data_IF_363653360785
#
_entry.id   IF_363653360785
#
_cell.length_a   1.000
_cell.length_b   1.000
_cell.length_c   1.000
_cell.angle_alpha   90.00
_cell.angle_beta   90.00
_cell.angle_gamma   90.00
#
_symmetry.space_group_name_H-M   'P 1'
#
loop_
_entity.id
_entity.type
_entity.pdbx_description
1 polymer ?
#
# COMPACT_ATOMS: atom_id res chain seq x y z
N UNK A 1 -16.18 59.03 81.91
CA UNK A 1 -17.13 57.92 82.30
C UNK A 1 -16.88 56.54 81.96
N UNK A 2 -16.29 55.88 83.11
CA UNK A 2 -17.09 54.34 83.98
C UNK A 2 -17.70 54.02 82.78
N UNK A 3 -16.93 52.19 83.44
CA UNK A 3 -16.61 51.57 84.37
C UNK A 3 -16.39 50.47 83.67
N UNK A 4 -15.04 49.37 84.34
CA UNK A 4 -14.68 48.47 84.55
C UNK A 4 -14.89 47.07 84.35
N UNK A 5 -15.07 46.28 83.78
CA UNK A 5 -14.22 44.63 83.71
C UNK A 5 -15.36 44.26 84.81
N UNK A 6 -15.43 42.30 85.28
CA UNK A 6 -14.32 41.71 84.75
C UNK A 6 -15.22 40.31 84.60
N UNK A 7 -14.74 39.16 84.11
CA UNK A 7 -14.54 37.60 84.00
C UNK A 7 -15.50 37.06 84.85
N UNK A 8 -15.83 35.95 84.26
CA UNK A 8 -16.02 34.33 85.07
C UNK A 8 -16.71 33.34 83.71
N UNK A 9 -16.01 32.61 83.70
CA UNK A 9 -16.49 31.28 83.35
C UNK A 9 -17.18 29.83 84.41
N UNK A 10 -18.46 29.43 84.12
CA UNK A 10 -18.31 27.86 84.37
C UNK A 10 -19.25 26.42 83.54
N UNK A 11 -18.88 25.45 83.68
CA UNK A 11 -18.74 24.27 82.89
C UNK A 11 -20.45 23.79 82.92
N UNK A 12 -20.80 23.64 81.81
CA UNK A 12 -21.39 22.17 81.46
C UNK A 12 -22.71 22.19 81.95
N UNK A 13 -24.18 21.42 81.64
CA UNK A 13 -24.40 20.69 81.29
C UNK A 13 -26.08 20.90 80.45
N UNK A 14 -26.10 19.84 79.36
CA UNK A 14 -27.16 19.32 78.80
C UNK A 14 -29.21 19.49 79.02
N UNK A 15 -29.22 19.62 78.07
CA UNK A 15 -30.79 19.05 77.24
C UNK A 15 -31.88 19.73 78.07
N UNK A 16 -32.48 20.12 76.41
CA UNK A 16 -33.99 19.78 76.36
C UNK A 16 -35.09 20.17 75.84
N UNK A 17 -34.88 21.04 74.51
CA UNK A 17 -35.60 21.75 73.64
C UNK A 17 -35.86 20.91 72.64
N UNK A 18 -35.39 20.10 72.12
CA UNK A 18 -35.28 19.45 70.73
C UNK A 18 -36.17 18.52 70.26
N UNK A 19 -36.23 17.51 71.24
CA UNK A 19 -37.20 16.35 71.00
C UNK A 19 -38.56 16.39 70.45
N UNK A 20 -39.39 17.39 70.82
CA UNK A 20 -40.12 17.83 69.75
C UNK A 20 -40.03 18.05 68.67
N UNK A 21 -39.63 19.03 68.61
CA UNK A 21 -38.53 19.73 66.91
C UNK A 21 -38.80 18.34 65.98
N UNK A 22 -37.89 17.77 66.72
CA UNK A 22 -36.94 16.00 65.83
C UNK A 22 -38.43 15.26 65.74
N UNK A 23 -38.90 15.08 66.46
CA UNK A 23 -40.34 14.23 66.80
C UNK A 23 -41.48 14.67 65.87
N UNK A 24 -42.15 16.15 65.70
CA UNK A 24 -42.69 16.49 64.83
C UNK A 24 -42.27 16.46 63.12
N UNK A 25 -40.64 16.60 63.23
CA UNK A 25 -39.91 16.73 61.70
C UNK A 25 -39.63 14.96 61.43
N UNK A 26 -39.93 14.02 62.54
CA UNK A 26 -39.81 12.72 62.13
C UNK A 26 -41.50 12.41 62.21
N UNK A 27 -42.67 12.58 62.43
CA UNK A 27 -43.92 12.43 62.03
C UNK A 27 -44.10 12.70 60.65
N UNK A 28 -43.51 14.00 60.50
CA UNK A 28 -43.50 14.78 58.79
C UNK A 28 -42.69 13.93 57.94
N UNK A 29 -41.77 13.68 57.95
CA UNK A 29 -41.03 12.83 57.52
C UNK A 29 -41.69 10.89 56.84
N UNK A 30 -42.11 10.90 58.51
CA UNK A 30 -42.81 9.54 58.08
C UNK A 30 -43.67 9.69 57.67
N UNK A 31 -44.77 10.50 57.79
CA UNK A 31 -46.07 10.44 56.79
C UNK A 31 -45.56 10.50 55.12
N UNK A 32 -44.92 11.78 55.24
CA UNK A 32 -43.74 11.66 53.78
C UNK A 32 -43.38 10.46 53.08
N UNK A 33 -42.34 9.02 54.17
CA UNK A 33 -42.47 7.90 53.57
C UNK A 33 -43.60 7.50 53.36
N UNK A 34 -44.43 7.19 54.23
CA UNK A 34 -45.63 6.30 53.70
C UNK A 34 -46.45 6.81 52.49
N UNK A 35 -46.50 8.19 52.57
CA UNK A 35 -46.85 8.88 51.10
C UNK A 35 -45.86 8.23 50.01
N UNK A 36 -44.73 8.83 49.93
CA UNK A 36 -43.82 8.09 49.08
C UNK A 36 -44.12 6.69 48.82
N UNK A 37 -44.50 5.79 49.53
CA UNK A 37 -44.52 4.54 49.56
C UNK A 37 -45.82 3.75 49.10
N UNK A 38 -47.08 4.72 49.10
CA UNK A 38 -48.15 4.94 48.75
C UNK A 38 -48.51 5.17 47.22
N UNK A 39 -47.73 6.29 47.30
CA UNK A 39 -47.41 6.68 45.66
C UNK A 39 -46.58 5.81 44.77
N UNK A 40 -45.84 5.86 45.24
CA UNK A 40 -44.70 4.09 44.74
C UNK A 40 -45.48 3.11 44.59
N UNK A 41 -46.70 2.49 45.08
CA UNK A 41 -47.00 1.38 44.89
C UNK A 41 -48.22 1.48 43.77
N UNK A 42 -49.33 2.58 43.92
CA UNK A 42 -50.13 3.30 43.36
C UNK A 42 -49.57 3.29 41.74
N UNK A 43 -48.28 3.48 41.46
CA UNK A 43 -47.99 3.87 40.09
C UNK A 43 -47.07 2.90 39.80
N UNK A 44 -46.48 1.70 40.98
CA UNK A 44 -46.04 0.55 40.53
C UNK A 44 -46.57 0.20 38.63
N UNK A 45 -48.53 -0.15 38.61
CA UNK A 45 -48.47 -0.41 37.76
C UNK A 45 -48.42 -1.65 37.41
N UNK A 46 -49.05 -2.38 36.38
CA UNK A 46 -48.96 -3.83 36.14
C UNK A 46 -47.26 -4.31 35.85
N UNK A 47 -47.11 -5.54 36.35
CA UNK A 47 -46.11 -6.37 36.17
C UNK A 47 -45.68 -6.53 34.68
N UNK A 48 -46.43 -6.45 33.58
CA UNK A 48 -46.87 -7.05 32.33
C UNK A 48 -46.73 -6.20 31.34
N UNK A 49 -47.26 -4.68 31.49
CA UNK A 49 -47.05 -3.53 30.46
C UNK A 49 -46.05 -3.14 30.95
N UNK A 50 -45.65 -2.26 29.80
CA UNK A 50 -44.20 -1.34 29.82
C UNK A 50 -44.90 0.51 30.51
N UNK A 51 -43.92 0.99 30.71
CA UNK A 51 -44.33 2.35 31.93
C UNK A 51 -45.22 3.48 30.35
N UNK A 52 -46.06 3.71 31.28
CA UNK A 52 -46.31 5.03 30.27
C UNK A 52 -44.78 6.51 30.09
N UNK A 53 -45.09 6.57 29.06
CA UNK A 53 -44.10 7.38 28.35
C UNK A 53 -42.65 6.68 27.82
N UNK A 54 -42.53 5.16 28.18
CA UNK A 54 -41.78 4.54 27.02
C UNK A 54 -42.24 4.69 25.68
N UNK A 55 -40.62 4.66 24.77
CA UNK A 55 -40.32 5.27 23.39
C UNK A 55 -39.00 4.17 23.19
N UNK A 56 -39.67 3.75 21.99
CA UNK A 56 -38.49 2.83 20.96
C UNK A 56 -38.56 3.33 19.57
N UNK A 57 -37.34 4.16 19.40
CA UNK A 57 -37.37 4.71 17.72
C UNK A 57 -37.95 5.63 17.53
N UNK A 58 -38.39 6.65 18.69
CA UNK A 58 -39.25 7.51 18.34
C UNK A 58 -41.09 7.11 18.76
N UNK A 59 -41.40 5.68 18.35
CA UNK A 59 -42.40 5.37 18.53
C UNK A 59 -42.89 5.19 20.09
N UNK A 60 -43.91 5.86 20.44
CA UNK A 60 -44.74 5.38 21.97
C UNK A 60 -45.67 4.08 21.88
N UNK A 61 -44.47 3.37 23.04
CA UNK A 61 -44.53 2.02 23.43
C UNK A 61 -44.96 1.74 24.88
N UNK A 62 -45.65 3.06 25.36
CA UNK A 62 -46.19 2.68 26.75
C UNK A 62 -47.37 2.52 26.77
N UNK A 63 -47.66 1.73 28.22
CA UNK A 63 -49.18 0.31 28.38
C UNK A 63 -49.14 -0.69 27.46
N UNK A 64 -48.32 -0.99 26.62
CA UNK A 64 -48.31 -2.04 25.70
C UNK A 64 -47.61 -3.06 26.73
N UNK A 65 -47.82 -4.68 26.29
CA UNK A 65 -47.42 -5.36 26.83
C UNK A 65 -45.71 -5.42 25.97
N UNK A 66 -44.89 -6.09 26.33
CA UNK A 66 -43.58 -6.64 25.53
C UNK A 66 -43.80 -7.71 24.30
N UNK A 67 -44.43 -8.12 24.03
CA UNK A 67 -45.01 -8.62 22.67
C UNK A 67 -45.82 -8.02 21.59
N UNK A 68 -46.95 -7.10 22.28
CA UNK A 68 -47.60 -6.24 21.74
C UNK A 68 -46.92 -5.13 21.42
N UNK A 69 -45.25 -4.78 22.07
CA UNK A 69 -45.05 -3.83 21.87
C UNK A 69 -44.05 -3.86 20.43
N UNK A 70 -43.21 -5.07 20.29
CA UNK A 70 -42.50 -5.56 19.84
C UNK A 70 -43.37 -6.03 17.96
N UNK A 71 -44.86 -6.59 18.05
CA UNK A 71 -45.47 -6.68 17.18
C UNK A 71 -45.71 -5.54 16.54
N UNK A 72 -45.73 -4.37 17.25
CA UNK A 72 -46.57 -2.89 16.32
C UNK A 72 -44.94 -2.52 15.94
N UNK A 73 -44.08 -2.31 16.76
CA UNK A 73 -42.56 -1.94 15.65
C UNK A 73 -42.45 -2.90 14.86
N UNK A 74 -42.63 -4.11 14.51
CA UNK A 74 -41.92 -4.87 13.33
C UNK A 74 -43.30 -4.88 12.20
N UNK A 75 -44.38 -4.37 12.47
CA UNK A 75 -45.41 -3.86 12.12
C UNK A 75 -44.96 -2.60 11.11
N UNK A 76 -44.67 -1.53 11.55
CA UNK A 76 -44.51 -0.43 11.52
C UNK A 76 -43.00 -0.51 10.58
N UNK A 77 -42.02 -1.02 10.74
CA UNK A 77 -40.67 -1.24 10.17
C UNK A 77 -40.97 -2.08 8.63
N UNK A 78 -42.17 -2.85 8.35
CA UNK A 78 -42.36 -3.74 7.12
C UNK A 78 -43.15 -2.45 6.21
N UNK A 79 -43.73 -1.68 7.01
CA UNK A 79 -44.46 -0.93 5.81
C UNK A 79 -43.22 0.20 5.43
N UNK A 80 -42.34 0.32 6.31
CA UNK A 80 -40.79 1.24 5.61
C UNK A 80 -39.99 0.79 5.16
N UNK A 81 -40.07 -0.56 5.28
CA UNK A 81 -38.95 -1.50 4.87
C UNK A 81 -38.20 -1.63 3.59
N UNK A 82 -39.56 -1.49 2.84
CA UNK A 82 -39.22 -1.37 0.78
C UNK A 82 -38.68 -0.19 0.64
N UNK A 83 -39.14 1.19 1.28
CA UNK A 83 -39.00 2.46 1.09
C UNK A 83 -36.96 2.86 1.03
N UNK A 84 -36.84 3.12 0.06
CA UNK A 84 -35.29 3.21 -0.16
C UNK A 84 -35.15 4.91 0.57
N UNK A 85 -33.83 4.58 1.18
CA UNK A 85 -33.05 5.52 1.52
C UNK A 85 -32.13 6.30 0.93
N UNK A 86 -32.03 7.76 0.72
CA UNK A 86 -31.45 8.25 -0.68
C UNK A 86 -29.82 8.55 0.52
N UNK A 87 -28.42 8.27 0.51
CA UNK A 87 -27.23 8.22 0.62
C UNK A 87 -26.33 9.04 -0.37
N UNK A 88 -25.79 10.10 0.13
CA UNK A 88 -25.03 10.91 -0.84
C UNK A 88 -23.73 10.75 -0.63
N UNK A 89 -22.84 10.11 -1.47
CA UNK A 89 -21.41 10.24 -1.81
C UNK A 89 -20.60 11.09 -2.77
N UNK A 90 -19.18 11.96 -2.57
CA UNK A 90 -18.61 12.08 -3.98
C UNK A 90 -18.95 12.83 -4.79
N UNK A 91 -20.16 13.80 -4.37
CA UNK A 91 -21.26 14.47 -5.47
C UNK A 91 -22.30 13.74 -5.95
N UNK A 92 -21.84 12.18 -5.57
CA UNK A 92 -23.01 11.30 -6.58
C UNK A 92 -24.53 10.80 -5.22
N UNK A 93 -25.50 10.35 -5.76
CA UNK A 93 -26.84 9.68 -4.87
C UNK A 93 -27.07 8.37 -4.87
N UNK A 94 -26.95 7.76 -4.31
CA UNK A 94 -27.29 6.16 -3.88
C UNK A 94 -28.68 6.03 -3.40
N UNK A 95 -29.77 5.04 -3.74
CA UNK A 95 -30.74 4.65 -2.78
C UNK A 95 -30.84 2.90 -2.72
N UNK A 96 -31.00 2.69 -1.36
CA UNK A 96 -31.25 1.43 -0.47
C UNK A 96 -32.56 0.94 0.58
N UNK A 97 -32.73 0.30 0.06
CA UNK A 97 -34.20 -0.46 1.45
C UNK A 97 -33.62 -1.31 1.90
N UNK A 98 -34.27 -1.00 2.98
CA UNK A 98 -33.97 -1.92 4.30
C UNK A 98 -34.20 -3.28 4.02
N UNK A 99 -34.91 -3.45 3.24
CA UNK A 99 -35.90 -5.16 2.38
C UNK A 99 -34.38 -6.16 1.82
N UNK A 100 -33.63 -4.36 0.86
CA UNK A 100 -32.15 -5.33 0.14
C UNK A 100 -31.02 -5.86 0.97
N UNK A 101 -30.86 -5.03 2.07
CA UNK A 101 -30.01 -5.11 2.73
C UNK A 101 -29.66 -6.12 3.77
N UNK A 102 -31.14 -6.65 4.06
CA UNK A 102 -31.49 -7.47 5.40
C UNK A 102 -31.39 -6.53 6.79
N UNK A 103 -31.95 -5.68 6.72
CA UNK A 103 -31.46 -4.72 8.00
C UNK A 103 -32.72 -5.03 9.02
N UNK A 104 -32.29 -5.77 10.02
CA UNK A 104 -33.41 -6.40 11.41
C UNK A 104 -33.55 -5.76 12.22
N UNK A 105 -34.01 -4.51 12.79
CA UNK A 105 -33.84 -4.23 14.52
C UNK A 105 -34.11 -5.11 14.85
N UNK A 106 -33.47 -5.48 16.05
CA UNK A 106 -34.01 -6.04 17.40
C UNK A 106 -34.78 -5.17 18.58
N UNK A 107 -35.85 -5.17 17.80
CA UNK A 107 -36.73 -4.76 18.60
C UNK A 107 -37.37 -5.29 19.71
N UNK A 108 -37.00 -6.90 19.93
CA UNK A 108 -36.73 -7.54 21.23
C UNK A 108 -36.16 -7.27 22.56
N UNK A 109 -35.04 -6.75 21.93
CA UNK A 109 -33.89 -6.31 22.72
C UNK A 109 -34.43 -4.74 23.19
N UNK A 110 -34.90 -3.65 22.31
CA UNK A 110 -35.09 -2.75 22.52
C UNK A 110 -36.49 -2.52 23.47
N UNK A 111 -37.44 -3.12 23.34
CA UNK A 111 -38.24 -3.23 24.28
C UNK A 111 -37.84 -3.76 25.27
N UNK A 112 -37.10 -4.73 25.63
CA UNK A 112 -36.86 -5.58 27.22
C UNK A 112 -35.98 -4.06 27.68
N UNK A 113 -34.80 -3.20 26.57
CA UNK A 113 -34.43 -2.68 27.35
C UNK A 113 -35.22 -1.35 28.17
N UNK A 114 -36.55 -0.71 26.99
CA UNK A 114 -37.17 0.47 27.45
C UNK A 114 -38.05 -0.28 29.12
N UNK A 115 -38.47 -1.70 29.01
CA UNK A 115 -39.01 -2.29 30.45
C UNK A 115 -38.53 -2.08 31.47
N UNK A 116 -36.80 -2.41 31.06
CA UNK A 116 -35.63 -2.47 32.44
C UNK A 116 -35.96 -0.74 33.17
N UNK A 117 -35.74 0.26 32.58
CA UNK A 117 -35.91 1.41 32.55
C UNK A 117 -37.18 1.64 33.55
N UNK A 118 -37.99 1.08 33.50
CA UNK A 118 -39.44 1.36 34.27
C UNK A 118 -39.72 0.14 35.00
N UNK A 119 -38.75 -1.11 35.73
CA UNK A 119 -38.89 -1.44 36.42
C UNK A 119 -38.10 -1.46 37.80
N UNK A 120 -38.92 -2.58 38.51
CA UNK A 120 -38.28 -2.24 39.90
C UNK A 120 -38.47 -2.78 41.10
N UNK A 121 -38.39 -2.92 42.40
CA UNK A 121 -38.92 -3.74 43.12
C UNK A 121 -39.91 -2.74 44.42
N UNK A 122 -41.02 -3.15 44.29
CA UNK A 122 -42.01 -2.65 45.38
C UNK A 122 -42.34 -0.57 44.91
N UNK A 123 -42.08 0.47 46.15
CA UNK A 123 -42.66 1.64 45.83
C UNK A 123 -41.49 2.26 44.88
N UNK A 124 -40.25 1.57 44.68
CA UNK A 124 -39.28 2.25 43.65
C UNK A 124 -39.72 1.88 42.39
N UNK A 125 -40.20 0.66 41.97
CA UNK A 125 -41.14 1.10 40.71
C UNK A 125 -42.21 1.94 40.03
N UNK A 126 -42.69 1.96 41.29
CA UNK A 126 -43.72 3.34 41.13
C UNK A 126 -42.97 4.72 40.84
N UNK A 127 -42.05 5.34 41.59
CA UNK A 127 -41.24 6.39 41.39
C UNK A 127 -39.81 6.25 39.88
N UNK A 128 -39.77 4.77 39.41
CA UNK A 128 -39.21 5.03 37.94
C UNK A 128 -40.21 5.08 36.91
N UNK A 129 -41.24 4.35 36.92
CA UNK A 129 -42.48 4.78 36.00
C UNK A 129 -43.17 6.35 36.15
N UNK A 130 -43.23 6.95 36.98
CA UNK A 130 -43.91 7.90 37.93
C UNK A 130 -42.23 9.31 36.54
N UNK A 131 -41.01 8.57 36.92
CA UNK A 131 -40.08 9.96 36.31
C UNK A 131 -40.20 9.20 34.92
N UNK A 132 -40.16 8.00 34.14
CA UNK A 132 -40.01 7.48 32.67
C UNK A 132 -41.09 8.42 31.96
N UNK A 133 -42.77 8.91 33.07
CA UNK A 133 -43.74 9.48 32.64
C UNK A 133 -44.01 10.53 32.30
N UNK A 134 -43.26 11.48 33.01
CA UNK A 134 -42.84 12.75 33.35
C UNK A 134 -41.96 13.25 32.15
N UNK A 135 -40.42 12.05 32.17
CA UNK A 135 -38.89 12.76 31.52
C UNK A 135 -39.10 12.01 30.31
N UNK A 136 -39.95 11.10 30.23
CA UNK A 136 -39.54 10.08 28.77
C UNK A 136 -38.42 8.56 29.18
N UNK A 137 -38.80 7.73 28.45
CA UNK A 137 -37.25 6.97 28.19
C UNK A 137 -37.47 6.32 26.92
N UNK A 138 -36.34 6.88 25.96
CA UNK A 138 -35.92 6.76 25.10
C UNK A 138 -34.76 5.43 24.43
N UNK A 139 -35.06 4.29 23.41
CA UNK A 139 -34.37 3.52 23.32
C UNK A 139 -34.09 3.25 22.02
N UNK A 140 -33.03 2.90 21.37
CA UNK A 140 -33.05 2.72 19.93
C UNK A 140 -32.57 0.93 20.08
N UNK A 141 -33.59 0.34 19.13
CA UNK A 141 -32.82 -1.14 18.90
C UNK A 141 -31.08 -1.01 18.64
N UNK A 142 -30.53 -2.22 18.49
CA UNK A 142 -29.47 -2.80 17.87
C UNK A 142 -30.04 -3.05 16.48
N UNK A 143 -29.56 -2.81 15.70
CA UNK A 143 -29.41 -3.31 13.92
C UNK A 143 -28.32 -4.83 14.05
N UNK A 144 -28.91 -5.35 13.70
CA UNK A 144 -28.20 -6.27 12.47
C UNK A 144 -28.65 -6.52 11.17
N UNK A 145 -27.51 -6.61 10.10
CA UNK A 145 -27.47 -6.63 8.59
C UNK A 145 -26.86 -7.68 8.29
N UNK A 146 -27.33 -8.04 7.20
CA UNK A 146 -26.39 -9.05 6.15
C UNK A 146 -25.29 -8.29 5.85
N UNK A 147 -23.86 -9.41 6.30
CA UNK A 147 -22.51 -8.33 6.18
C UNK A 147 -22.48 -8.47 4.36
N UNK A 148 -22.87 -9.72 3.96
CA UNK A 148 -22.48 -10.05 1.91
C UNK A 148 -23.44 -8.79 1.41
N UNK A 149 -24.72 -8.26 1.90
CA UNK A 149 -25.17 -7.64 1.35
C UNK A 149 -24.94 -6.06 1.54
N UNK A 150 -24.53 -5.47 2.67
CA UNK A 150 -23.43 -4.62 3.24
C UNK A 150 -23.14 -3.78 2.33
N UNK A 151 -21.88 -4.74 2.12
CA UNK A 151 -20.35 -5.13 1.81
C UNK A 151 -20.91 -4.73 -0.07
N UNK A 152 -22.02 -5.38 -0.29
CA UNK A 152 -22.24 -5.21 -2.08
C UNK A 152 -22.63 -3.31 -1.75
N UNK A 153 -23.49 -3.07 -1.15
CA UNK A 153 -23.62 -1.64 -1.53
C UNK A 153 -22.29 -0.76 -1.26
N UNK A 154 -21.83 -1.17 -0.41
CA UNK A 154 -20.52 -0.59 -0.09
C UNK A 154 -19.59 -0.22 -1.37
N UNK A 155 -19.26 -1.49 -2.02
CA UNK A 155 -18.67 -1.67 -3.07
C UNK A 155 -19.62 -0.93 -4.30
N UNK A 156 -20.95 -0.89 -4.25
CA UNK A 156 -21.35 -0.23 -5.27
C UNK A 156 -21.18 1.41 -5.43
N UNK A 157 -21.25 1.68 -4.04
CA UNK A 157 -20.63 3.55 -3.97
C UNK A 157 -19.73 3.57 -3.89
N UNK A 158 -18.41 2.72 -3.56
CA UNK A 158 -16.80 3.22 -3.81
C UNK A 158 -16.80 2.97 -5.23
N UNK A 159 -16.94 2.00 -6.15
CA UNK A 159 -16.80 2.23 -7.42
C UNK A 159 -17.50 3.40 -8.60
N UNK A 160 -18.32 4.03 -7.66
CA UNK A 160 -18.15 5.51 -8.25
C UNK A 160 -17.74 6.42 -7.20
N UNK A 161 -17.69 6.39 -6.38
CA UNK A 161 -16.95 7.39 -5.50
C UNK A 161 -14.96 7.14 -5.43
N UNK A 162 -14.59 6.01 -5.71
CA UNK A 162 -13.23 6.21 -5.71
C UNK A 162 -12.57 6.12 -6.35
N UNK A 163 -11.87 7.30 -6.09
CA UNK A 163 -10.62 7.66 -7.77
C UNK A 163 -9.03 7.56 -7.09
N UNK A 164 -8.21 6.66 -7.29
CA UNK A 164 -6.86 6.66 -6.81
C UNK A 164 -6.67 7.77 -6.96
N UNK A 165 -5.42 8.37 -6.07
CA UNK A 165 -4.52 9.58 -6.35
C UNK A 165 -3.73 9.47 -7.32
N UNK A 166 -3.17 10.27 -7.92
CA UNK A 166 -2.30 10.66 -9.08
C UNK A 166 -1.27 11.29 -8.71
N UNK A 167 -0.08 11.10 -8.71
CA UNK A 167 1.28 11.89 -8.25
C UNK A 167 1.24 13.09 -10.03
N UNK A 168 1.75 14.41 -9.56
CA UNK A 168 2.40 14.71 -10.54
C UNK A 168 3.41 14.32 -10.91
N UNK A 169 3.69 14.85 -12.24
CA UNK A 169 5.03 14.09 -13.20
C UNK A 169 5.70 15.07 -14.02
N UNK A 170 6.63 15.48 -14.38
CA UNK A 170 7.73 15.93 -15.33
C UNK A 170 7.77 15.35 -16.70
N UNK A 171 7.11 16.13 -17.59
CA UNK A 171 6.75 15.15 -19.51
C UNK A 171 7.51 15.94 -19.95
N UNK A 172 8.34 15.37 -21.13
CA UNK A 172 8.94 16.25 -21.80
C UNK A 172 8.08 16.62 -23.32
N UNK A 173 8.54 17.53 -23.96
CA UNK A 173 7.94 17.37 -25.46
C UNK A 173 9.33 18.05 -26.29
N UNK A 174 9.78 17.54 -27.05
CA UNK A 174 11.74 17.76 -27.50
C UNK A 174 12.25 18.15 -26.44
N UNK A 175 12.94 19.66 -26.53
CA UNK A 175 13.27 20.06 -24.92
C UNK A 175 12.89 20.52 -24.33
N UNK A 176 11.49 20.80 -24.26
CA UNK A 176 10.55 21.61 -23.33
C UNK A 176 10.46 20.34 -21.89
N UNK A 177 10.07 20.89 -20.88
CA UNK A 177 9.81 20.71 -19.72
C UNK A 177 8.33 20.62 -19.35
N UNK A 178 7.00 20.13 -18.96
CA UNK A 178 6.13 20.26 -18.75
C UNK A 178 5.75 19.73 -17.52
N UNK A 179 4.71 20.17 -16.49
CA UNK A 179 4.75 19.45 -15.36
C UNK A 179 3.52 19.50 -15.93
N UNK A 180 2.85 18.02 -14.91
CA UNK A 180 1.75 17.41 -15.34
C UNK A 180 1.27 17.55 -13.80
N UNK A 181 -0.28 18.09 -13.58
CA UNK A 181 -0.63 18.38 -11.99
C UNK A 181 -1.12 16.93 -11.55
N UNK A 182 -1.07 17.12 -10.15
CA UNK A 182 -1.07 15.88 -9.18
C UNK A 182 -2.66 15.64 -9.16
N UNK A 183 -3.39 14.71 -9.20
CA UNK A 183 -4.81 14.68 -9.08
C UNK A 183 -5.04 13.83 -7.14
N UNK A 184 -6.16 14.84 -6.84
CA UNK A 184 -6.41 14.25 -5.66
C UNK A 184 -6.91 12.98 -5.79
N UNK A 185 -6.98 12.10 -4.91
CA UNK A 185 -7.67 10.75 -4.54
C UNK A 185 -8.97 11.08 -3.40
N UNK A 186 -9.82 9.94 -3.75
CA UNK A 186 -10.75 10.02 -2.54
C UNK A 186 -11.24 8.52 -2.52
N UNK A 187 -11.29 7.94 -1.37
CA UNK A 187 -12.31 6.78 -1.31
C UNK A 187 -13.35 7.06 -0.08
N UNK A 188 -14.13 5.84 -0.09
CA UNK A 188 -15.29 5.99 0.95
C UNK A 188 -14.19 5.48 2.35
N UNK A 189 -15.08 6.27 3.38
CA UNK A 189 -14.95 5.60 4.61
C UNK A 189 -15.29 4.27 5.41
N UNK A 190 -15.21 3.41 4.61
CA UNK A 190 -16.15 2.00 4.79
C UNK A 190 -16.75 1.56 6.26
N UNK A 191 -15.89 1.71 6.99
CA UNK A 191 -16.48 1.45 8.23
C UNK A 191 -17.76 2.96 8.80
N UNK A 192 -17.47 3.66 8.75
CA UNK A 192 -18.31 5.09 9.13
C UNK A 192 -19.24 5.17 8.03
N UNK A 193 -19.25 4.67 7.00
CA UNK A 193 -20.03 4.89 5.88
C UNK A 193 -20.98 3.48 6.03
N UNK A 194 -20.78 2.34 6.22
CA UNK A 194 -21.19 1.03 6.77
C UNK A 194 -22.29 1.75 7.81
N UNK A 195 -21.70 2.22 9.17
CA UNK A 195 -22.65 2.48 10.57
C UNK A 195 -23.68 3.88 9.94
N UNK A 196 -23.62 4.73 8.84
CA UNK A 196 -24.56 5.71 8.88
C UNK A 196 -25.60 4.93 7.90
N UNK A 197 -25.07 3.92 6.59
CA UNK A 197 -26.05 3.57 6.04
C UNK A 197 -27.09 2.42 6.88
N UNK A 198 -26.55 1.48 8.13
CA UNK A 198 -27.69 0.65 8.83
C UNK A 198 -28.09 1.20 9.50
N UNK A 199 -27.58 2.78 9.87
CA UNK A 199 -28.47 3.55 11.50
C UNK A 199 -29.31 4.38 9.98
N UNK A 200 -29.48 4.81 9.17
CA UNK A 200 -30.72 5.32 7.53
C UNK A 200 -31.22 4.17 8.05
N UNK A 201 -31.16 3.24 7.08
CA UNK A 201 -32.21 1.96 7.14
C UNK A 201 -32.93 1.43 8.15
N UNK A 202 -32.18 1.43 9.35
CA UNK A 202 -33.17 0.72 10.71
C UNK A 202 -33.88 1.65 11.48
N UNK A 203 -33.99 3.23 11.08
CA UNK A 203 -34.48 4.27 10.91
C UNK A 203 -36.29 4.10 10.66
N UNK A 204 -37.36 4.38 11.62
CA UNK A 204 -38.65 4.01 11.48
C UNK A 204 -39.12 5.57 10.29
N UNK A 205 -38.74 6.63 10.75
CA UNK A 205 -38.41 7.73 10.31
C UNK A 205 -37.63 7.98 8.74
N UNK A 206 -38.01 8.22 7.69
CA UNK A 206 -37.72 8.30 5.82
C UNK A 206 -37.26 9.97 5.83
N UNK A 207 -36.32 9.85 5.99
CA UNK A 207 -35.49 11.23 5.49
C UNK A 207 -35.65 11.92 4.28
N UNK A 208 -36.52 12.67 3.65
CA UNK A 208 -36.39 13.25 2.26
C UNK A 208 -35.06 13.46 2.16
N UNK A 209 -34.06 14.17 2.77
CA UNK A 209 -32.81 14.64 2.47
C UNK A 209 -31.87 13.74 2.51
N UNK A 210 -31.15 13.45 1.10
CA UNK A 210 -29.57 12.12 1.44
C UNK A 210 -29.00 12.27 2.67
N UNK A 211 -28.93 11.04 2.71
CA UNK A 211 -27.56 10.91 4.32
C UNK A 211 -26.19 10.92 3.61
N UNK A 212 -25.87 12.20 4.19
CA UNK A 212 -23.82 12.31 3.51
C UNK A 212 -23.64 11.03 4.43
N UNK A 213 -22.69 10.18 3.19
CA UNK A 213 -21.75 9.30 3.71
C UNK A 213 -20.29 10.29 3.50
N UNK A 214 -19.45 9.63 4.87
CA UNK A 214 -17.84 9.85 4.75
C UNK A 214 -16.76 9.69 3.48
N UNK A 215 -16.40 10.47 3.07
CA UNK A 215 -15.46 10.04 1.97
C UNK A 215 -13.92 10.60 2.27
N UNK A 216 -12.91 10.10 2.87
CA UNK A 216 -11.56 10.18 2.75
C UNK A 216 -10.89 10.89 1.47
N UNK A 217 -10.18 11.91 1.90
CA UNK A 217 -9.64 12.33 0.45
C UNK A 217 -7.92 11.46 0.93
N UNK A 218 -8.01 11.09 -0.16
CA UNK A 218 -6.67 10.58 -0.98
C UNK A 218 -5.32 11.45 -0.99
N UNK A 219 -4.36 12.09 -0.32
CA UNK A 219 -3.51 13.20 -1.02
C UNK A 219 -2.43 12.04 -1.95
N UNK A 220 -1.89 12.69 -3.22
CA UNK A 220 -0.90 12.24 -3.82
C UNK A 220 0.40 12.30 -2.94
N UNK A 221 1.40 11.50 -3.11
CA UNK A 221 2.53 11.49 -2.52
C UNK A 221 3.62 12.31 -3.05
N UNK A 222 3.76 12.95 -4.38
CA UNK A 222 4.01 14.08 -4.93
C UNK A 222 3.33 15.24 -6.08
N UNK A 223 3.49 16.15 -5.60
CA UNK A 223 2.58 17.63 -5.72
C UNK A 223 3.56 18.31 -7.14
N UNK A 224 3.12 18.91 -7.81
CA UNK A 224 3.72 20.00 -9.12
C UNK A 224 4.44 20.40 -8.40
N UNK A 225 3.89 21.16 -7.09
CA UNK A 225 5.05 22.34 -6.06
C UNK A 225 6.27 21.59 -5.97
N UNK A 226 5.74 20.51 -5.71
CA UNK A 226 7.40 19.74 -5.10
C UNK A 226 8.20 19.49 -6.26
N UNK A 227 8.12 19.40 -7.64
CA UNK A 227 8.25 19.27 -8.85
C UNK A 227 9.09 20.66 -8.69
N UNK A 228 8.80 21.29 -8.70
CA UNK A 228 9.46 22.75 -9.35
C UNK A 228 10.82 22.76 -9.15
N UNK A 229 11.71 22.48 -8.35
CA UNK A 229 13.35 22.28 -8.20
C UNK A 229 13.92 21.31 -9.37
N UNK A 230 12.96 20.50 -9.86
CA UNK A 230 13.54 18.95 -10.54
C UNK A 230 13.19 19.72 -12.24
N UNK A 231 11.94 20.36 -12.15
CA UNK A 231 11.48 21.05 -13.45
C UNK A 231 12.70 21.84 -13.62
N UNK A 232 13.01 23.22 -12.75
CA UNK A 232 14.14 23.59 -13.29
C UNK A 232 15.55 22.97 -13.43
N UNK A 233 15.84 22.21 -12.88
CA UNK A 233 17.02 21.28 -12.92
C UNK A 233 17.44 20.87 -14.15
N UNK A 234 15.89 20.34 -15.20
CA UNK A 234 15.34 19.40 -16.17
C UNK A 234 15.91 20.40 -17.19
N UNK A 235 14.74 21.23 -17.56
CA UNK A 235 15.36 23.30 -17.97
C UNK A 235 17.11 23.42 -18.46
N UNK A 236 17.89 23.27 -17.45
CA UNK A 236 19.14 23.57 -17.36
C UNK A 236 20.03 22.19 -17.95
N UNK A 237 19.20 20.91 -17.92
CA UNK A 237 20.41 19.97 -18.28
C UNK A 237 19.78 20.08 -19.88
N UNK A 238 19.03 20.80 -20.31
CA UNK A 238 18.46 20.35 -21.80
C UNK A 238 19.10 22.08 -22.23
N UNK A 239 19.43 22.76 -21.53
CA UNK A 239 20.18 24.40 -22.04
C UNK A 239 21.15 24.14 -23.05
N UNK A 240 22.07 23.31 -22.72
CA UNK A 240 23.10 23.50 -23.92
C UNK A 240 24.07 22.29 -23.81
N UNK A 241 25.17 22.41 -24.86
CA UNK A 241 26.00 20.70 -24.64
C UNK A 241 26.50 20.60 -23.40
N UNK A 242 27.31 19.15 -23.06
CA UNK A 242 28.02 18.96 -21.80
C UNK A 242 29.37 18.28 -22.90
N UNK A 243 30.79 18.07 -21.97
CA UNK A 243 31.49 18.08 -22.15
C UNK A 243 32.04 16.48 -21.70
N UNK A 244 32.05 15.66 -22.11
CA UNK A 244 32.32 14.51 -21.48
C UNK A 244 34.38 14.21 -21.43
N UNK A 245 34.89 14.18 -20.14
CA UNK A 245 35.93 14.35 -20.29
C UNK A 245 36.86 13.12 -20.09
N UNK A 246 37.45 12.13 -20.97
CA UNK A 246 38.12 11.30 -20.41
C UNK A 246 39.58 11.41 -20.58
N UNK A 247 40.14 10.59 -20.00
CA UNK A 247 41.81 10.59 -20.27
C UNK A 247 42.59 11.52 -21.57
N UNK A 248 41.79 10.70 -22.57
CA UNK A 248 42.97 11.19 -23.82
C UNK A 248 42.18 11.56 -24.83
N UNK A 249 40.91 11.28 -24.42
CA UNK A 249 39.73 12.10 -25.80
C UNK A 249 38.15 12.15 -25.16
N UNK A 250 38.01 13.76 -25.31
CA UNK A 250 36.23 14.56 -24.91
C UNK A 250 35.16 14.22 -26.00
N UNK A 251 34.49 13.99 -25.20
CA UNK A 251 33.50 13.88 -26.12
C UNK A 251 31.63 14.98 -26.05
N UNK A 252 31.63 15.93 -27.25
CA UNK A 252 30.04 16.82 -26.92
C UNK A 252 29.01 16.01 -27.10
N UNK A 253 28.19 15.91 -25.72
CA UNK A 253 26.46 15.66 -25.68
C UNK A 253 26.06 16.24 -26.15
N UNK A 254 24.96 16.70 -27.03
CA UNK A 254 24.25 17.47 -27.21
C UNK A 254 23.35 17.60 -26.51
N UNK A 255 22.24 18.69 -26.35
CA UNK A 255 20.87 18.62 -25.76
C UNK A 255 19.72 17.70 -26.05
N UNK A 256 20.00 17.25 -27.07
CA UNK A 256 18.67 16.02 -27.71
C UNK A 256 19.16 15.01 -27.04
N UNK A 257 20.21 14.46 -27.40
CA UNK A 257 21.07 13.25 -26.53
C UNK A 257 20.48 13.63 -24.99
N UNK A 258 21.11 14.72 -24.52
CA UNK A 258 20.80 14.62 -22.79
C UNK A 258 19.61 14.37 -22.95
N UNK A 259 18.39 14.82 -23.30
CA UNK A 259 17.17 14.02 -22.97
C UNK A 259 16.57 12.87 -23.62
N UNK A 260 17.17 12.26 -24.40
CA UNK A 260 17.17 10.85 -24.13
C UNK A 260 17.76 9.77 -23.47
N UNK A 261 18.90 10.47 -22.23
CA UNK A 261 19.22 9.76 -21.31
C UNK A 261 18.34 10.06 -20.00
N UNK A 262 17.85 11.26 -19.77
CA UNK A 262 17.30 12.11 -18.90
C UNK A 262 15.74 11.29 -18.22
N UNK A 263 15.97 10.53 -17.17
CA UNK A 263 14.77 10.09 -16.62
C UNK A 263 14.29 11.37 -15.96
N UNK A 264 13.13 11.61 -16.39
CA UNK A 264 12.38 12.61 -15.27
C UNK A 264 11.60 11.95 -14.21
N UNK A 265 11.28 12.70 -13.43
CA UNK A 265 10.52 12.09 -12.41
C UNK A 265 9.07 11.86 -12.90
N UNK A 266 8.72 10.87 -12.56
CA UNK A 266 7.10 9.90 -12.61
C UNK A 266 6.74 8.94 -11.21
N UNK A 267 5.83 8.83 -11.18
CA UNK A 267 5.45 7.60 -10.66
C UNK A 267 5.80 7.56 -9.27
N UNK A 268 5.43 8.72 -8.56
CA UNK A 268 5.92 9.29 -6.85
C UNK A 268 7.27 9.17 -6.89
N UNK A 269 8.22 9.69 -8.09
CA UNK A 269 9.50 9.64 -8.08
C UNK A 269 9.47 11.45 -8.19
N UNK A 270 10.60 11.91 -6.99
CA UNK A 270 10.62 13.71 -7.06
C UNK A 270 12.24 13.86 -7.87
N UNK A 271 12.95 12.77 -8.62
CA UNK A 271 14.56 13.28 -8.41
C UNK A 271 14.41 12.79 -9.79
N UNK A 272 15.84 13.48 -10.62
CA UNK A 272 16.41 13.28 -11.80
C UNK A 272 17.33 12.20 -12.16
N UNK A 273 17.19 11.51 -12.85
CA UNK A 273 18.59 10.46 -13.09
C UNK A 273 19.04 10.56 -14.69
N UNK A 274 20.75 10.16 -15.08
CA UNK A 274 20.44 9.41 -16.16
C UNK A 274 20.35 8.05 -15.91
N UNK A 275 19.37 7.40 -16.61
CA UNK A 275 18.84 5.88 -16.65
C UNK A 275 18.03 5.75 -17.95
N UNK A 276 17.68 4.68 -17.62
CA UNK A 276 16.88 3.75 -18.51
C UNK A 276 17.70 3.01 -19.67
N UNK A 277 16.74 2.02 -20.78
CA UNK A 277 17.31 1.82 -21.76
C UNK A 277 18.15 2.69 -22.48
N UNK A 278 18.28 3.67 -22.88
CA UNK A 278 18.87 4.58 -23.64
C UNK A 278 20.13 5.06 -23.13
N UNK A 279 19.70 5.03 -21.58
CA UNK A 279 21.17 5.52 -20.73
C UNK A 279 22.10 4.50 -21.14
N UNK A 280 21.42 3.50 -20.57
CA UNK A 280 22.36 2.42 -20.61
C UNK A 280 23.03 1.98 -22.06
N UNK A 281 22.44 1.86 -23.33
CA UNK A 281 22.66 1.66 -24.51
C UNK A 281 23.91 2.21 -24.95
N UNK A 282 23.64 3.73 -24.29
CA UNK A 282 24.78 5.12 -24.75
C UNK A 282 25.78 4.40 -23.74
N UNK A 283 25.93 4.42 -22.41
CA UNK A 283 27.32 3.98 -21.62
C UNK A 283 27.35 2.83 -22.06
N UNK A 284 26.90 1.61 -22.59
CA UNK A 284 27.91 0.81 -23.25
C UNK A 284 28.53 1.12 -24.82
N UNK A 285 27.80 1.52 -25.53
CA UNK A 285 28.83 1.74 -26.75
C UNK A 285 29.95 2.99 -26.14
N UNK A 286 29.62 3.71 -25.17
CA UNK A 286 30.68 4.47 -24.76
C UNK A 286 31.79 3.99 -24.41
N UNK A 287 31.41 3.26 -23.18
CA UNK A 287 32.69 1.84 -22.74
C UNK A 287 33.87 1.40 -23.94
N UNK A 288 32.49 0.96 -24.94
CA UNK A 288 33.30 0.23 -25.77
C UNK A 288 34.58 1.16 -26.33
N UNK A 289 34.46 2.88 -26.48
CA UNK A 289 35.29 3.66 -27.13
C UNK A 289 36.32 4.30 -25.66
N UNK A 290 35.86 3.87 -24.65
CA UNK A 290 36.95 4.37 -24.00
C UNK A 290 38.20 3.54 -22.99
N UNK A 291 37.65 2.40 -22.89
CA UNK A 291 37.65 1.28 -22.30
C UNK A 291 38.80 0.77 -22.95
N UNK A 292 39.11 -0.98 -22.55
CA UNK A 292 40.16 -1.80 -23.05
C UNK A 292 39.64 -3.33 -22.57
N UNK A 293 39.13 -3.84 -23.24
CA UNK A 293 38.96 -5.50 -22.47
C UNK A 293 40.15 -5.88 -22.13
N UNK A 294 40.13 -6.84 -20.74
CA UNK A 294 40.92 -7.41 -19.93
C UNK A 294 41.38 -8.59 -21.38
N UNK A 295 42.89 -8.99 -20.79
CA UNK A 295 43.13 -10.56 -21.69
C UNK A 295 43.47 -11.36 -20.40
N UNK A 296 42.85 -12.37 -20.71
CA UNK A 296 42.62 -13.52 -19.69
C UNK A 296 44.63 -14.14 -19.99
N UNK A 297 45.20 -14.49 -18.43
CA UNK A 297 45.94 -15.55 -19.11
C UNK A 297 45.59 -16.62 -20.26
N UNK A 298 47.24 -17.20 -20.85
CA UNK A 298 46.77 -18.16 -22.07
C UNK A 298 47.99 -19.46 -22.02
N UNK A 299 47.67 -20.17 -22.49
CA UNK A 299 48.57 -21.44 -23.03
C UNK A 299 48.91 -21.52 -23.97
N UNK A 300 50.34 -21.63 -24.37
CA UNK A 300 50.62 -21.83 -25.30
C UNK A 300 51.66 -22.71 -25.71
N UNK A 301 51.58 -24.03 -26.42
CA UNK A 301 51.88 -24.80 -26.47
C UNK A 301 53.21 -24.76 -27.75
N UNK A 302 55.05 -25.11 -27.20
CA UNK A 302 55.75 -25.00 -27.39
C UNK A 302 56.69 -26.81 -27.77
N UNK A 303 56.48 -27.65 -28.42
CA UNK A 303 57.13 -28.67 -28.66
C UNK A 303 56.71 -29.40 -27.56
N UNK A 304 57.42 -30.17 -26.44
CA UNK A 304 56.87 -30.68 -25.59
C UNK A 304 56.49 -30.39 -24.17
N UNK A 305 56.85 -28.52 -24.26
CA UNK A 305 56.49 -27.37 -23.21
C UNK A 305 55.23 -26.28 -23.58
N UNK A 306 54.43 -25.96 -21.99
CA UNK A 306 53.62 -25.62 -22.27
C UNK A 306 53.88 -24.18 -21.37
N UNK A 307 53.70 -22.54 -22.14
CA UNK A 307 54.51 -21.80 -21.23
C UNK A 307 53.14 -20.74 -21.66
N UNK A 308 53.27 -20.21 -20.03
CA UNK A 308 52.27 -19.33 -20.14
C UNK A 308 52.12 -18.28 -20.74
N UNK A 309 50.74 -17.71 -21.52
CA UNK A 309 50.73 -16.26 -22.25
C UNK A 309 50.41 -15.54 -21.17
N UNK A 310 50.71 -14.76 -20.30
CA UNK A 310 50.14 -13.25 -19.38
C UNK A 310 48.82 -13.23 -20.05
N UNK A 311 48.66 -13.10 -18.84
CA UNK A 311 47.33 -12.08 -18.28
C UNK A 311 47.43 -10.45 -18.69
N UNK A 312 46.90 -9.64 -19.38
CA UNK A 312 46.80 -8.48 -19.51
C UNK A 312 45.79 -7.57 -18.57
N UNK A 313 45.77 -6.44 -18.07
CA UNK A 313 44.90 -5.70 -16.50
C UNK A 313 44.11 -5.13 -17.78
N UNK A 314 42.76 -5.02 -18.30
CA UNK A 314 41.92 -4.17 -19.02
C UNK A 314 41.58 -2.77 -18.30
N UNK A 315 40.82 -2.23 -18.87
CA UNK A 315 39.85 -0.61 -18.08
C UNK A 315 38.49 -0.69 -18.55
N UNK A 316 37.99 -0.15 -17.94
CA UNK A 316 36.44 0.11 -18.21
C UNK A 316 35.87 0.88 -17.62
N UNK A 317 34.60 1.87 -18.32
CA UNK A 317 34.03 3.03 -17.79
C UNK A 317 33.36 2.32 -16.17
N UNK A 318 33.48 3.18 -15.32
CA UNK A 318 32.73 3.19 -14.51
C UNK A 318 31.17 4.05 -14.67
N UNK A 319 30.18 3.18 -15.02
CA UNK A 319 29.04 3.81 -15.31
C UNK A 319 28.32 4.23 -14.69
N UNK A 320 28.41 4.06 -13.59
CA UNK A 320 27.37 4.50 -11.90
C UNK A 320 28.23 5.81 -11.88
N UNK A 321 29.22 5.97 -11.43
CA UNK A 321 30.37 7.70 -11.59
C UNK A 321 29.77 8.13 -12.93
N UNK A 322 29.76 7.43 -14.33
CA UNK A 322 29.29 8.46 -15.20
C UNK A 322 28.38 8.89 -15.64
N UNK A 323 27.28 8.58 -14.68
CA UNK A 323 25.89 8.78 -14.85
C UNK A 323 25.69 9.63 -13.83
N UNK A 324 26.39 9.80 -12.74
CA UNK A 324 26.23 10.96 -11.85
C UNK A 324 26.86 11.91 -12.07
N UNK A 325 28.55 11.51 -12.81
CA UNK A 325 28.81 13.15 -13.35
C UNK A 325 28.51 13.76 -14.53
N UNK A 326 27.77 13.33 -15.17
CA UNK A 326 27.12 13.30 -16.71
C UNK A 326 25.97 14.04 -15.83
N UNK A 327 24.96 13.45 -14.89
CA UNK A 327 23.70 14.69 -14.09
C UNK A 327 24.06 16.09 -13.79
N UNK A 328 25.63 15.91 -12.69
CA UNK A 328 25.86 17.29 -12.32
C UNK A 328 26.39 17.94 -12.89
N UNK A 329 27.22 17.98 -14.34
CA UNK A 329 27.53 18.53 -15.29
C UNK A 329 26.13 18.96 -15.89
N UNK A 330 25.21 18.17 -16.40
CA UNK A 330 23.99 18.73 -16.86
C UNK A 330 23.02 19.25 -16.25
N UNK A 331 22.65 19.45 -14.85
CA UNK A 331 22.12 20.36 -13.72
C UNK A 331 22.68 21.40 -13.40
N UNK A 332 24.41 21.88 -13.82
CA UNK A 332 24.80 22.99 -13.64
C UNK A 332 25.05 24.30 -14.47
N UNK A 333 24.61 25.38 -14.08
CA UNK A 333 24.46 26.40 -15.43
C UNK A 333 25.58 27.25 -16.03
N UNK A 334 26.80 26.81 -15.11
CA UNK A 334 28.23 26.69 -15.34
C UNK A 334 28.88 25.74 -15.68
N UNK A 335 30.16 25.86 -16.15
CA UNK A 335 31.77 24.73 -16.18
C UNK A 335 30.90 23.18 -16.62
N UNK A 336 29.58 23.19 -17.66
CA UNK A 336 29.11 21.76 -18.21
C UNK A 336 30.46 20.62 -18.54
N UNK A 337 30.86 20.31 -17.43
CA UNK A 337 32.25 19.06 -17.99
C UNK A 337 31.84 17.76 -17.05
N UNK A 338 31.68 16.88 -17.26
CA UNK A 338 31.45 15.19 -16.97
C UNK A 338 33.02 14.83 -16.75
N UNK A 339 33.97 14.81 -15.71
CA UNK A 339 34.87 14.09 -15.77
C UNK A 339 34.30 11.72 -16.23
N UNK A 340 34.85 11.69 -16.76
CA UNK A 340 34.78 9.83 -17.01
C UNK A 340 35.63 9.34 -16.01
N UNK A 341 34.91 8.30 -15.16
CA UNK A 341 36.04 7.46 -14.59
C UNK A 341 36.30 6.47 -14.78
N UNK A 342 37.96 5.77 -15.46
CA UNK A 342 37.98 4.34 -15.81
C UNK A 342 38.75 3.85 -14.42
N UNK A 343 37.71 2.87 -14.37
CA UNK A 343 37.86 1.74 -13.33
C UNK A 343 39.59 0.50 -14.43
N UNK A 344 40.38 -0.49 -13.40
CA UNK A 344 40.83 -1.27 -13.44
C UNK A 344 39.57 -2.73 -13.76
N UNK A 345 39.67 -3.28 -15.58
CA UNK A 345 39.43 -4.66 -15.22
C UNK A 345 40.00 -5.25 -15.01
N UNK A 346 39.78 -6.56 -14.19
CA UNK A 346 40.65 -7.37 -14.09
C UNK A 346 40.50 -8.54 -14.98
N UNK A 347 41.73 -9.26 -15.79
CA UNK A 347 40.67 -10.32 -16.36
C UNK A 347 40.11 -11.35 -15.73
N UNK A 348 40.00 -12.37 -16.37
CA UNK A 348 38.90 -13.56 -15.74
C UNK A 348 40.25 -14.66 -15.20
N UNK A 349 41.01 -14.59 -16.07
CA UNK A 349 41.72 -15.73 -15.52
C UNK A 349 43.70 -14.50 -15.46
N UNK A 350 43.98 -14.79 -14.24
CA UNK A 350 45.46 -13.89 -13.99
C UNK A 350 46.44 -14.79 -14.28
N UNK A 351 47.50 -14.41 -14.46
CA UNK A 351 49.46 -15.39 -15.01
C UNK A 351 49.41 -16.16 -13.40
N UNK A 352 49.02 -16.08 -12.06
CA UNK A 352 49.23 -16.31 -11.06
C UNK A 352 48.30 -17.43 -10.70
N UNK A 353 47.21 -17.55 -11.70
CA UNK A 353 46.20 -18.35 -11.64
C UNK A 353 46.10 -19.40 -12.30
N UNK A 354 46.96 -19.14 -13.85
CA UNK A 354 47.12 -20.30 -14.79
C UNK A 354 48.47 -20.70 -14.16
N UNK A 355 49.46 -20.24 -13.86
CA UNK A 355 50.87 -20.97 -12.77
C UNK A 355 50.01 -21.92 -12.19
N UNK A 356 49.55 -21.25 -11.07
CA UNK A 356 48.86 -22.53 -10.27
C UNK A 356 48.18 -23.80 -10.69
N UNK A 357 47.99 -23.48 -12.03
CA UNK A 357 47.22 -24.68 -12.64
C UNK A 357 48.15 -25.69 -12.69
N UNK A 358 49.47 -25.37 -13.02
CA UNK A 358 50.34 -26.76 -13.30
C UNK A 358 50.50 -27.14 -14.55
N UNK A 359 50.38 -26.63 -15.36
CA UNK A 359 49.73 -27.12 -16.77
C UNK A 359 51.35 -26.85 -17.47
N UNK A 360 52.07 -27.63 -17.37
CA UNK A 360 54.07 -27.13 -17.91
C UNK A 360 54.44 -28.08 -19.49
N UNK A 361 53.66 -29.40 -19.45
CA UNK A 361 53.72 -30.22 -20.39
C UNK A 361 52.76 -30.60 -21.26
N UNK A 362 52.99 -30.79 -22.72
CA UNK A 362 52.18 -31.12 -23.32
C UNK A 362 52.25 -33.33 -23.24
N UNK A 363 51.25 -33.40 -22.95
CA UNK A 363 50.81 -35.08 -22.21
C UNK A 363 51.01 -35.63 -24.13
N UNK A 364 50.15 -35.38 -24.49
CA UNK A 364 49.66 -35.87 -26.02
C UNK A 364 49.61 -35.27 -27.11
N UNK A 365 49.90 -35.46 -28.91
CA UNK A 365 49.31 -35.09 -29.86
C UNK A 365 49.19 -35.87 -30.82
N UNK A 366 47.70 -35.55 -31.60
CA UNK A 366 47.52 -36.39 -32.96
C UNK A 366 47.05 -35.73 -33.67
N UNK A 367 47.16 -36.43 -35.10
CA UNK A 367 46.23 -35.29 -35.85
C UNK A 367 45.65 -36.39 -36.71
N UNK A 368 44.33 -35.94 -37.38
CA UNK A 368 43.70 -36.77 -38.15
C UNK A 368 43.07 -35.49 -38.90
N UNK A 369 42.71 -35.92 -40.49
CA UNK A 369 42.62 -35.58 -41.48
C UNK A 369 41.26 -35.74 -41.52
N UNK A 370 40.65 -34.53 -42.20
CA UNK A 370 39.10 -34.42 -42.07
C UNK A 370 39.29 -34.22 -44.26
N UNK A 371 37.79 -35.01 -44.49
CA UNK A 371 37.18 -34.64 -45.52
C UNK A 371 36.03 -34.76 -45.64
N UNK A 372 34.97 -34.24 -46.85
CA UNK A 372 33.55 -33.91 -47.31
C UNK A 372 33.42 -32.84 -47.85
N UNK A 373 31.84 -32.60 -47.52
CA UNK A 373 31.47 -31.36 -47.72
C UNK A 373 31.82 -30.36 -47.01
N UNK A 374 32.04 -28.85 -47.99
CA UNK A 374 32.34 -27.38 -47.21
C UNK A 374 31.92 -27.16 -46.29
N UNK A 375 30.13 -27.79 -46.19
CA UNK A 375 29.69 -27.14 -45.01
C UNK A 375 29.67 -28.57 -43.62
N UNK A 376 30.59 -29.87 -43.67
CA UNK A 376 30.44 -30.80 -43.23
C UNK A 376 32.36 -30.27 -42.37
N UNK A 377 33.04 -29.36 -43.54
CA UNK A 377 33.53 -29.19 -43.21
C UNK A 377 34.33 -28.01 -42.24
N UNK A 378 32.89 -26.60 -42.56
CA UNK A 378 32.80 -25.82 -41.76
C UNK A 378 32.23 -26.09 -40.27
N UNK A 379 31.55 -27.59 -40.16
CA UNK A 379 31.07 -27.23 -38.53
C UNK A 379 31.99 -28.01 -38.21
N UNK A 380 32.59 -29.09 -38.65
CA UNK A 380 34.18 -29.43 -38.42
C UNK A 380 35.20 -28.32 -37.24
N UNK A 381 35.35 -27.40 -38.69
CA UNK A 381 36.32 -26.19 -37.96
C UNK A 381 35.35 -25.50 -36.69
N UNK A 382 34.52 -25.13 -36.77
CA UNK A 382 33.55 -24.87 -35.44
C UNK A 382 33.04 -25.02 -34.42
N UNK A 383 33.04 -26.55 -34.30
CA UNK A 383 33.09 -27.72 -33.20
C UNK A 383 34.49 -27.55 -32.69
N UNK A 384 35.67 -27.88 -33.53
CA UNK A 384 36.98 -27.63 -32.91
C UNK A 384 37.03 -26.36 -32.36
N UNK A 385 36.76 -25.30 -33.22
CA UNK A 385 36.82 -24.06 -32.22
C UNK A 385 36.42 -23.40 -31.14
N UNK A 386 35.11 -24.11 -30.90
CA UNK A 386 34.54 -24.56 -29.86
C UNK A 386 35.23 -25.16 -28.46
N UNK A 387 35.64 -26.20 -28.96
CA UNK A 387 36.66 -27.08 -28.22
C UNK A 387 37.87 -26.77 -27.23
N UNK A 388 38.02 -25.52 -28.19
CA UNK A 388 40.33 -24.97 -28.27
C UNK A 388 39.88 -24.70 -26.98
N UNK A 389 41.35 -24.29 -26.12
CA UNK A 389 41.43 -24.28 -24.69
C UNK A 389 40.71 -24.37 -23.72
N UNK A 390 39.97 -25.51 -23.93
CA UNK A 390 39.16 -26.28 -22.88
C UNK A 390 39.62 -26.63 -21.86
N UNK A 391 39.89 -26.07 -20.52
CA UNK A 391 40.24 -26.48 -19.11
C UNK A 391 39.52 -27.35 -18.52
N UNK A 392 40.39 -28.71 -17.91
CA UNK A 392 39.55 -30.13 -17.22
C UNK A 392 40.39 -29.42 -15.75
N UNK A 393 39.42 -29.78 -14.80
CA UNK A 393 40.24 -29.64 -13.15
C UNK A 393 40.93 -31.02 -12.66
N UNK A 394 41.71 -31.46 -12.24
CA UNK A 394 41.82 -32.67 -11.81
C UNK A 394 40.45 -33.35 -10.94
N UNK A 395 40.05 -34.62 -11.23
CA UNK A 395 38.90 -35.21 -11.01
C UNK A 395 37.63 -34.71 -11.86
N UNK A 396 38.06 -33.49 -12.81
CA UNK A 396 37.11 -33.28 -13.39
C UNK A 396 36.78 -34.23 -15.06
N UNK A 397 35.60 -33.97 -15.32
CA UNK A 397 35.09 -35.37 -16.31
C UNK A 397 35.30 -33.72 -17.37
N UNK A 398 35.78 -34.56 -18.75
CA UNK A 398 35.56 -33.69 -20.35
C UNK A 398 34.64 -34.48 -21.27
N UNK A 399 33.34 -33.52 -21.24
CA UNK A 399 32.39 -33.83 -22.30
C UNK A 399 32.03 -33.23 -23.55
N UNK A 400 32.34 -33.81 -24.35
CA UNK A 400 32.16 -33.75 -25.99
C UNK A 400 31.29 -32.60 -26.84
N UNK A 401 30.03 -33.05 -25.71
CA UNK A 401 28.55 -32.84 -26.28
C UNK A 401 28.45 -31.37 -25.31
N UNK A 402 28.55 -31.34 -24.00
CA UNK A 402 28.57 -30.36 -23.27
C UNK A 402 29.21 -29.20 -23.76
N UNK A 403 30.29 -29.40 -24.54
CA UNK A 403 31.33 -28.10 -24.67
C UNK A 403 30.98 -27.39 -26.00
N UNK A 404 30.47 -28.39 -26.89
CA UNK A 404 30.04 -28.30 -28.21
C UNK A 404 28.45 -27.40 -27.96
N UNK A 405 27.67 -28.09 -27.37
CA UNK A 405 26.29 -27.80 -26.69
C UNK A 405 25.43 -28.46 -27.89
N UNK A 406 24.15 -27.82 -28.26
CA UNK A 406 23.63 -28.17 -28.92
C UNK A 406 24.07 -27.38 -30.69
N UNK A 407 24.35 -28.11 -32.09
CA UNK A 407 24.16 -27.86 -33.19
C UNK A 407 22.90 -27.25 -33.72
N UNK A 408 23.20 -26.19 -33.81
CA UNK A 408 21.66 -25.72 -34.79
C UNK A 408 22.48 -24.53 -35.76
N UNK A 409 21.42 -24.02 -36.78
CA UNK A 409 22.18 -23.35 -37.46
C UNK A 409 22.36 -21.89 -37.07
N UNK A 410 21.48 -21.55 -35.99
CA UNK A 410 21.31 -19.90 -35.31
C UNK A 410 22.84 -19.82 -34.68
N UNK A 411 23.56 -20.75 -34.19
CA UNK A 411 24.64 -20.91 -33.50
C UNK A 411 26.17 -21.10 -34.95
N UNK A 412 25.68 -21.50 -35.94
CA UNK A 412 26.19 -21.48 -36.99
C UNK A 412 26.90 -22.66 -38.04
N UNK A 413 26.47 -23.77 -37.33
CA UNK A 413 26.05 -24.86 -38.10
C UNK A 413 25.51 -25.03 -39.23
N UNK A 414 25.29 -25.67 -39.79
CA UNK A 414 25.15 -26.43 -41.34
C UNK A 414 24.61 -27.60 -41.86
N UNK A 415 23.48 -27.86 -42.39
CA UNK A 415 23.52 -28.68 -42.95
C UNK A 415 24.71 -30.05 -43.76
N UNK A 416 24.60 -30.74 -42.99
CA UNK A 416 25.44 -31.73 -43.70
C UNK A 416 25.24 -33.57 -43.82
N UNK A 417 25.73 -34.22 -44.71
CA UNK A 417 25.67 -35.95 -44.28
C UNK A 417 26.20 -36.19 -42.76
N UNK A 418 25.32 -36.65 -42.03
CA UNK A 418 25.41 -37.33 -41.11
C UNK A 418 25.10 -39.06 -40.79
N UNK A 419 25.71 -39.17 -39.83
CA UNK A 419 25.44 -41.21 -39.91
C UNK A 419 24.27 -41.36 -38.48
N UNK A 420 23.53 -42.08 -38.87
CA UNK A 420 22.56 -42.55 -38.03
C UNK A 420 22.18 -43.80 -38.05
N UNK A 421 22.80 -44.26 -37.11
CA UNK A 421 22.78 -45.76 -37.07
C UNK A 421 23.96 -46.33 -38.13
N UNK A 422 23.53 -46.86 -39.32
CA UNK A 422 24.11 -47.78 -40.32
C UNK A 422 23.86 -46.78 -41.59
N UNK A 423 22.73 -45.87 -41.85
CA UNK A 423 22.11 -45.08 -42.59
C UNK A 423 22.93 -43.45 -42.86
N UNK A 424 23.35 -42.81 -43.86
CA UNK A 424 23.18 -41.85 -43.93
C UNK A 424 21.89 -40.82 -44.19
N UNK A 425 21.57 -39.56 -42.93
CA UNK A 425 20.74 -38.53 -43.52
C UNK A 425 21.32 -37.26 -43.92
N UNK A 426 20.76 -36.24 -44.11
CA UNK A 426 21.38 -34.69 -44.12
C UNK A 426 20.40 -33.90 -42.82
N UNK A 427 21.52 -33.56 -42.32
CA UNK A 427 20.97 -32.89 -40.13
C UNK A 427 21.90 -31.42 -40.22
N UNK A 428 21.96 -30.68 -39.01
CA UNK A 428 22.41 -29.87 -38.65
C UNK A 428 22.86 -30.71 -37.36
#
# INVERSE_FOLDING_TARGET
>A
MRADSPLIAPRARRRARSRTLFVGLALVAGLFAVVGVLLGLVFAGSSHELAAGARVAGVDVGGLTQREAVAKLDGLFLDVAGDPVKFAAGGESFAFAANQLGVKPDWAGAVAAAGRAGDGFGPIRGFRRLHTRFFGAEVLPRLAVSDAALDFALERIADSVDRAPKDAALVRRGLEIESVPEQIGRRLAREEAAHAVVRGLGSLERLHAPIPLPVVVDAPDVTARALVPSARRARVALSGHIVLRGARRSFKVSPRRIATLLSLPSDGGSRLAIAGPRADAYFRSLAERVGKPPANAGFAVSGESVQIVPSRNGTELDIRRAARALLRAATSRTNRVATLTIARAAPERTTAEALAMGIDRRLSAYKTYNSGTSDRISNLRLGVSLLDDTLVPPGGTFSLNETIGERTEEKGFRSAPVIIGTEYAEEI
#
